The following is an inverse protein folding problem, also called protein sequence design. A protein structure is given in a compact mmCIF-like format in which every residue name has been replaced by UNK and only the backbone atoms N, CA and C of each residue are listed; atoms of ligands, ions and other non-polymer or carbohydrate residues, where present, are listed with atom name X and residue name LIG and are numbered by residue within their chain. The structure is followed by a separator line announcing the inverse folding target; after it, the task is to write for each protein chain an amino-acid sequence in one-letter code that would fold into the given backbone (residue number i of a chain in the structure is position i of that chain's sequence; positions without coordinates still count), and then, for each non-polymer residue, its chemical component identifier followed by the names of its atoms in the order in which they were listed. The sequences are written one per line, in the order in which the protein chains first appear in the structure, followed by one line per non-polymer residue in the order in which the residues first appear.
data_IF_673755787889
#
_entry.id   IF_673755787889
#
_cell.length_a   1.000
_cell.length_b   1.000
_cell.length_c   1.000
_cell.angle_alpha   90.00
_cell.angle_beta   90.00
_cell.angle_gamma   90.00
#
_symmetry.space_group_name_H-M   'P 1'
#
loop_
_entity.id
_entity.type
_entity.pdbx_description
1 polymer ?
#
# COMPACT_ATOMS: atom_id res chain seq x y z
N UNK A 1 25.27 -34.41 19.41
CA UNK A 1 23.99 -33.77 19.80
C UNK A 1 24.83 -32.80 20.53
N UNK A 2 24.78 -31.43 19.27
CA UNK A 2 25.12 -30.42 19.56
C UNK A 2 23.83 -29.65 20.47
N UNK A 3 24.73 -29.60 21.75
CA UNK A 3 23.54 -28.98 23.05
C UNK A 3 23.35 -27.52 22.72
N UNK A 4 22.26 -27.12 22.11
CA UNK A 4 21.92 -25.56 22.04
C UNK A 4 21.78 -25.09 24.10
N UNK A 5 23.35 -24.59 23.52
CA UNK A 5 23.67 -23.74 25.44
C UNK A 5 22.17 -22.32 25.46
N UNK A 6 22.16 -22.89 26.57
CA UNK A 6 19.96 -21.99 27.14
C UNK A 6 21.50 -20.29 26.61
N UNK A 7 21.07 -19.65 26.21
CA UNK A 7 21.03 -18.13 26.13
C UNK A 7 21.47 -17.30 27.47
N UNK A 8 22.15 -17.13 27.77
CA UNK A 8 22.34 -16.37 29.57
C UNK A 8 21.09 -15.11 30.11
N UNK A 9 20.51 -15.11 30.80
CA UNK A 9 19.45 -14.66 31.48
C UNK A 9 20.33 -13.05 31.06
N UNK A 10 21.46 -12.76 30.95
CA UNK A 10 21.72 -11.26 30.59
C UNK A 10 21.34 -10.99 29.13
N UNK A 11 20.93 -11.99 28.31
CA UNK A 11 20.10 -11.90 26.92
C UNK A 11 21.47 -12.66 26.09
N UNK A 12 21.47 -12.23 24.35
CA UNK A 12 22.34 -12.80 23.62
C UNK A 12 22.23 -12.73 22.30
N UNK A 13 22.73 -12.10 21.63
CA UNK A 13 22.77 -12.12 20.40
C UNK A 13 22.83 -13.25 18.95
N UNK A 14 21.57 -13.79 18.46
CA UNK A 14 21.47 -14.83 17.13
C UNK A 14 22.41 -14.07 16.27
N UNK A 15 23.48 -14.39 15.27
CA UNK A 15 24.20 -14.33 14.15
C UNK A 15 23.74 -14.89 13.02
N UNK A 16 22.85 -15.72 12.98
CA UNK A 16 22.33 -16.70 11.96
C UNK A 16 20.80 -16.81 12.28
N UNK A 17 19.73 -17.75 11.34
CA UNK A 17 18.73 -17.90 10.97
C UNK A 17 18.23 -18.35 12.25
N UNK A 18 17.26 -18.61 13.35
CA UNK A 18 16.77 -18.98 14.10
C UNK A 18 15.07 -19.52 13.54
N UNK A 19 15.16 -20.94 13.79
CA UNK A 19 13.88 -21.47 13.54
C UNK A 19 13.19 -21.57 14.65
N UNK A 20 11.99 -21.26 15.28
CA UNK A 20 11.17 -21.90 15.94
C UNK A 20 10.03 -22.68 15.19
N UNK A 21 10.13 -24.20 16.02
CA UNK A 21 8.90 -25.30 15.73
C UNK A 21 8.14 -25.22 16.32
N UNK A 22 7.71 -24.29 17.84
CA UNK A 22 6.87 -24.18 18.47
C UNK A 22 6.76 -22.61 19.13
N UNK A 23 5.54 -22.16 19.41
CA UNK A 23 5.37 -20.70 19.54
C UNK A 23 5.99 -20.28 20.40
N UNK A 24 6.61 -19.14 20.32
CA UNK A 24 7.55 -18.01 20.76
C UNK A 24 6.33 -16.88 21.88
N UNK A 25 6.96 -17.17 22.81
CA UNK A 25 5.82 -15.95 23.77
C UNK A 25 6.84 -15.28 24.43
N UNK A 26 6.46 -13.70 24.38
CA UNK A 26 6.86 -12.67 25.20
C UNK A 26 6.03 -12.33 26.31
N UNK A 27 7.25 -12.39 27.41
CA UNK A 27 6.51 -12.26 28.74
C UNK A 27 6.41 -12.99 29.63
N UNK A 28 6.06 -13.08 30.52
CA UNK A 28 5.27 -14.26 31.40
C UNK A 28 3.95 -15.01 31.44
N UNK A 29 3.08 -14.21 30.80
CA UNK A 29 1.50 -14.63 30.88
C UNK A 29 1.12 -15.02 29.18
N UNK A 30 1.80 -15.18 28.43
CA UNK A 30 1.99 -15.98 26.89
C UNK A 30 0.99 -15.43 26.20
N UNK A 31 0.58 -13.74 26.44
CA UNK A 31 -0.10 -13.18 25.69
C UNK A 31 -0.21 -12.67 24.41
N UNK A 32 1.81 -12.13 24.63
CA UNK A 32 2.33 -12.06 23.47
C UNK A 32 3.11 -13.16 22.44
N UNK A 33 2.58 -13.44 21.22
CA UNK A 33 3.64 -14.74 20.40
C UNK A 33 3.83 -14.18 19.77
N UNK A 34 4.68 -15.25 18.66
CA UNK A 34 4.75 -15.88 17.14
C UNK A 34 4.49 -16.98 17.31
N UNK A 35 3.74 -17.51 16.33
CA UNK A 35 3.14 -18.99 15.82
C UNK A 35 4.50 -19.49 14.77
N UNK A 36 4.52 -20.76 14.91
CA UNK A 36 5.17 -21.45 13.77
C UNK A 36 4.28 -21.07 12.33
N UNK A 37 3.27 -20.99 12.12
CA UNK A 37 2.23 -20.77 11.18
C UNK A 37 2.28 -19.66 10.67
N UNK A 38 3.18 -18.61 11.30
CA UNK A 38 3.06 -17.04 11.02
C UNK A 38 2.31 -16.15 11.71
N UNK A 39 1.14 -16.88 12.69
CA UNK A 39 0.60 -15.85 13.68
C UNK A 39 1.46 -15.18 14.78
N UNK A 40 1.25 -13.82 14.83
CA UNK A 40 1.14 -12.88 15.59
C UNK A 40 0.40 -12.12 16.26
N UNK A 41 0.91 -12.00 17.55
CA UNK A 41 -0.32 -11.08 18.90
C UNK A 41 0.81 -10.52 19.36
N UNK A 42 0.42 -9.08 18.87
CA UNK A 42 1.63 -7.91 19.90
C UNK A 42 0.08 -7.08 20.12
N UNK A 43 0.75 -6.01 21.42
CA UNK A 43 -0.21 -5.05 21.68
C UNK A 43 0.08 -4.35 21.06
N UNK A 44 1.37 -3.96 20.48
CA UNK A 44 1.61 -2.57 19.63
C UNK A 44 3.19 -2.79 18.71
N UNK A 45 2.82 -2.38 17.18
CA UNK A 45 3.72 -2.33 16.44
C UNK A 45 4.38 -1.06 16.27
N UNK A 46 6.08 -0.72 16.38
CA UNK A 46 6.19 0.62 15.76
C UNK A 46 6.61 0.68 14.55
N UNK A 47 6.73 1.41 13.91
CA UNK A 47 7.81 1.59 12.46
C UNK A 47 7.13 0.38 11.49
N UNK A 48 5.98 0.00 12.06
CA UNK A 48 5.45 -1.13 11.05
C UNK A 48 4.90 -0.98 9.59
N UNK A 49 4.33 0.75 9.84
CA UNK A 49 3.51 1.42 8.79
C UNK A 49 4.27 2.71 8.86
N UNK A 50 4.87 2.93 7.49
CA UNK A 50 5.80 4.14 7.16
C UNK A 50 4.67 5.06 6.79
N UNK A 51 4.46 4.66 5.56
CA UNK A 51 3.57 5.82 4.67
C UNK A 51 2.10 5.32 4.46
N UNK A 52 2.12 4.45 4.09
CA UNK A 52 0.72 3.95 3.44
C UNK A 52 0.28 2.29 3.57
N UNK A 53 -0.79 1.86 3.59
CA UNK A 53 -1.51 0.82 3.59
C UNK A 53 -1.86 0.26 2.61
N UNK A 54 -1.29 -0.50 1.95
CA UNK A 54 -1.38 -1.29 0.44
C UNK A 54 -2.33 -2.70 0.21
N UNK A 55 -2.31 -3.14 -0.73
CA UNK A 55 -3.01 -4.53 -0.80
C UNK A 55 -3.12 -5.02 -2.55
N UNK A 56 -2.56 -5.74 -2.84
CA UNK A 56 -2.68 -6.61 -4.39
C UNK A 56 -3.40 -6.85 -4.70
N UNK A 57 -4.04 -5.99 -6.10
CA UNK A 57 -5.37 -5.64 -6.85
C UNK A 57 -5.15 -6.45 -8.24
N UNK A 58 -6.29 -7.07 -8.26
CA UNK A 58 -6.06 -8.14 -9.91
C UNK A 58 -5.69 -6.45 -11.25
N UNK A 59 -4.68 -6.95 -11.62
CA UNK A 59 -4.23 -6.36 -12.94
C UNK A 59 -5.07 -6.70 -14.05
N UNK A 60 -5.46 -4.97 -14.44
CA UNK A 60 -6.64 -4.96 -15.81
C UNK A 60 -5.33 -4.71 -16.66
N UNK A 61 -4.34 -3.63 -16.67
CA UNK A 61 -3.60 -2.91 -17.39
C UNK A 61 -2.62 -3.02 -16.68
N UNK A 62 -1.63 -1.92 -18.11
CA UNK A 62 -0.14 -1.51 -17.42
C UNK A 62 -0.14 -0.47 -16.55
N UNK A 63 0.40 -0.27 -15.48
CA UNK A 63 0.30 1.05 -14.23
C UNK A 63 1.61 0.95 -13.86
N UNK A 64 1.96 2.21 -13.37
CA UNK A 64 3.43 2.51 -12.94
C UNK A 64 3.13 3.29 -11.29
N UNK A 65 3.89 3.21 -10.70
CA UNK A 65 3.91 3.89 -9.37
C UNK A 65 3.45 5.71 -9.61
N UNK A 66 2.38 5.85 -8.48
CA UNK A 66 1.39 7.22 -8.76
C UNK A 66 0.55 7.31 -9.53
N UNK A 67 0.04 6.14 -10.32
CA UNK A 67 -0.97 5.66 -11.04
C UNK A 67 -1.90 5.66 -10.10
N UNK A 68 -3.26 6.70 -10.29
CA UNK A 68 -4.63 6.48 -9.66
C UNK A 68 -5.34 5.22 -10.61
N UNK A 69 -5.40 4.52 -9.44
CA UNK A 69 -6.19 3.07 -10.06
C UNK A 69 -7.98 3.03 -9.28
N UNK A 70 -8.31 2.47 -10.62
CA UNK A 70 -10.39 2.62 -10.77
C UNK A 70 -10.96 0.72 -10.45
N UNK A 71 -11.96 0.76 -10.40
CA UNK A 71 -12.60 -0.87 -10.56
C UNK A 71 -12.98 -0.63 -11.89
N UNK A 72 -12.20 -1.38 -12.73
CA UNK A 72 -13.07 -1.72 -14.22
C UNK A 72 -14.82 -2.41 -14.15
N UNK A 73 -15.24 -1.50 -14.27
CA UNK A 73 -17.24 -1.82 -14.31
C UNK A 73 -17.55 -2.30 -15.41
N UNK A 74 -16.60 -2.43 -16.59
CA UNK A 74 -16.89 -3.75 -17.88
C UNK A 74 -16.42 -4.86 -17.51
N UNK A 75 -15.63 -5.40 -16.97
CA UNK A 75 -15.36 -6.69 -16.53
C UNK A 75 -16.31 -7.21 -15.57
N UNK A 76 -16.33 -8.69 -16.00
CA UNK A 76 -17.29 -9.86 -15.70
C UNK A 76 -16.65 -10.63 -14.42
N UNK A 77 -14.97 -10.01 -14.22
CA UNK A 77 -14.78 -10.54 -13.44
C UNK A 77 -13.81 -9.27 -12.37
N UNK A 78 -13.07 -9.60 -11.24
CA UNK A 78 -12.72 -8.56 -10.44
C UNK A 78 -11.41 -8.40 -11.17
N UNK A 79 -11.24 -7.02 -11.70
CA UNK A 79 -10.08 -6.30 -12.05
C UNK A 79 -9.97 -4.48 -12.30
N UNK A 80 -8.89 -4.11 -12.13
CA UNK A 80 -8.67 -2.49 -11.57
C UNK A 80 -7.31 -2.88 -13.05
N UNK A 81 -8.05 -1.27 -13.17
CA UNK A 81 -7.50 -0.49 -14.19
C UNK A 81 -7.18 1.46 -14.00
N UNK A 82 -6.54 2.15 -15.13
CA UNK A 82 -5.93 3.56 -14.65
C UNK A 82 -7.19 3.85 -14.91
N UNK A 83 -8.23 5.02 -13.35
CA UNK A 83 -8.55 5.93 -13.50
C UNK A 83 -8.51 6.94 -14.28
N UNK A 84 -9.70 7.53 -15.32
CA UNK A 84 -9.43 8.29 -16.53
C UNK A 84 -10.98 9.45 -15.97
N UNK A 85 -11.90 9.35 -15.65
CA UNK A 85 -12.93 9.79 -15.66
C UNK A 85 -12.90 10.37 -14.03
N UNK A 86 -14.03 11.52 -14.12
CA UNK A 86 -14.35 11.51 -12.43
C UNK A 86 -15.73 10.95 -12.22
N UNK A 87 -16.01 10.05 -12.96
CA UNK A 87 -17.00 9.04 -12.66
C UNK A 87 -16.55 7.65 -12.35
N UNK A 88 -15.18 7.40 -12.39
CA UNK A 88 -14.49 6.26 -12.11
C UNK A 88 -14.60 6.20 -10.70
N UNK A 89 -14.96 4.45 -10.07
CA UNK A 89 -14.54 4.05 -8.63
C UNK A 89 -13.19 3.98 -8.12
N UNK A 90 -12.66 4.84 -7.99
CA UNK A 90 -11.22 5.04 -7.39
C UNK A 90 -11.36 4.61 -6.20
N UNK A 91 -10.24 3.12 -6.31
CA UNK A 91 -9.76 2.36 -5.11
C UNK A 91 -8.75 3.09 -4.51
N UNK A 92 -7.41 3.51 -5.15
CA UNK A 92 -6.37 3.87 -4.28
C UNK A 92 -5.41 4.29 -5.67
N UNK A 93 -4.40 4.82 -5.12
CA UNK A 93 -3.10 4.92 -5.65
C UNK A 93 -1.85 3.29 -6.12
N UNK A 94 -1.41 3.32 -6.96
CA UNK A 94 -0.23 2.13 -7.61
C UNK A 94 0.82 2.91 -6.26
N UNK A 95 1.51 2.33 -5.77
CA UNK A 95 2.34 2.01 -4.40
C UNK A 95 3.79 2.06 -5.20
N UNK A 96 4.60 2.55 -4.77
CA UNK A 96 6.08 1.66 -4.63
C UNK A 96 6.58 2.07 -3.40
N UNK A 97 6.00 2.94 -2.30
CA UNK A 97 6.54 3.15 -1.35
C UNK A 97 5.48 2.39 -0.07
N UNK A 98 5.10 1.52 -0.05
CA UNK A 98 4.39 0.64 0.91
C UNK A 98 4.96 0.24 2.62
N UNK A 99 4.56 0.56 3.73
CA UNK A 99 5.10 0.10 4.47
C UNK A 99 3.94 -1.15 4.70
N UNK A 100 3.55 -1.36 4.53
CA UNK A 100 2.58 -2.61 4.54
C UNK A 100 1.52 -3.17 3.57
N UNK A 101 1.54 -4.39 3.14
CA UNK A 101 1.38 -4.86 1.55
C UNK A 101 0.61 -6.56 1.95
N UNK A 102 -0.76 -6.25 2.18
CA UNK A 102 -1.35 -7.72 1.90
C UNK A 102 -1.85 -8.10 0.88
N UNK A 103 -2.39 -9.47 0.59
CA UNK A 103 -2.66 -10.30 -0.74
C UNK A 103 -2.06 -11.01 -1.33
N UNK A 104 -2.45 -10.81 -2.78
CA UNK A 104 -1.24 -11.53 -3.80
C UNK A 104 -1.11 -13.25 -3.50
N UNK A 105 -0.71 -14.06 -4.33
CA UNK A 105 -0.39 -15.02 -4.72
C UNK A 105 0.85 -15.64 -3.59
N UNK A 106 2.00 -14.50 -2.88
CA UNK A 106 2.85 -14.64 -1.58
C UNK A 106 3.33 -13.45 -1.08
N UNK A 107 3.05 -13.72 0.16
CA UNK A 107 3.78 -12.04 0.92
C UNK A 107 4.95 -12.09 0.82
N UNK A 108 5.77 -13.17 0.58
CA UNK A 108 7.59 -12.86 0.83
C UNK A 108 7.82 -12.39 -0.50
N UNK A 109 8.50 -11.17 -0.13
CA UNK A 109 9.63 -10.45 -1.03
C UNK A 109 10.70 -11.30 -1.98
N UNK A 110 11.24 -12.12 -0.80
CA UNK A 110 12.39 -13.10 -1.07
C UNK A 110 11.95 -14.47 -1.49
N UNK A 111 10.66 -14.50 -1.94
CA UNK A 111 10.25 -15.43 -2.38
C UNK A 111 10.05 -15.46 -4.14
N UNK A 112 10.60 -16.53 -4.97
CA UNK A 112 11.20 -16.27 -6.50
C UNK A 112 9.49 -15.81 -7.12
N UNK A 113 8.35 -16.69 -6.47
CA UNK A 113 7.40 -15.96 -6.82
C UNK A 113 6.49 -14.58 -6.46
N UNK A 114 7.38 -13.92 -6.11
CA UNK A 114 6.89 -12.35 -6.20
C UNK A 114 6.87 -11.61 -6.88
N UNK A 115 7.81 -12.05 -7.88
CA UNK A 115 7.79 -11.60 -9.24
C UNK A 115 6.77 -11.94 -10.44
N UNK A 116 5.94 -12.76 -9.36
CA UNK A 116 4.70 -13.28 -10.28
C UNK A 116 3.81 -12.46 -9.87
N UNK A 117 3.55 -12.37 -8.41
CA UNK A 117 2.69 -10.96 -8.28
C UNK A 117 2.76 -9.90 -8.69
N UNK A 118 3.79 -9.18 -9.41
CA UNK A 118 4.13 -7.91 -10.09
C UNK A 118 3.42 -7.98 -11.97
N UNK A 119 3.27 -9.08 -12.29
CA UNK A 119 2.99 -9.09 -13.17
C UNK A 119 1.44 -9.39 -13.15
N UNK A 120 0.50 -10.34 -12.01
CA UNK A 120 -1.11 -10.32 -11.98
C UNK A 120 -1.48 -9.39 -11.33
N UNK A 121 -0.80 -8.66 -10.24
CA UNK A 121 -1.86 -7.37 -9.24
C UNK A 121 -0.81 -6.29 -9.42
N UNK A 122 -1.62 -5.50 -8.76
CA UNK A 122 -1.20 -3.86 -9.06
C UNK A 122 -0.98 -3.47 -6.97
N UNK A 123 0.11 -3.18 -6.50
CA UNK A 123 0.40 -2.66 -5.08
C UNK A 123 -0.66 -1.62 -5.19
N UNK A 124 -1.62 -1.38 -4.70
CA UNK A 124 -2.49 -0.13 -4.41
C UNK A 124 -2.77 0.32 -2.97
N UNK A 125 -2.44 1.31 -2.54
CA UNK A 125 -2.66 2.04 -1.37
C UNK A 125 -3.97 2.93 -1.33
N UNK A 126 -4.74 1.73 -0.17
CA UNK A 126 -5.66 2.39 0.36
C UNK A 126 -5.94 3.59 1.06
N UNK A 127 -5.03 3.57 2.06
CA UNK A 127 -4.63 4.50 2.97
C UNK A 127 -3.71 5.16 3.44
N UNK A 128 -3.49 6.37 4.01
CA UNK A 128 -2.09 6.81 4.48
C UNK A 128 -1.71 8.08 3.42
N UNK A 129 -0.03 8.36 3.05
CA UNK A 129 0.37 9.15 2.61
C UNK A 129 0.90 8.87 1.36
N UNK A 130 0.19 8.63 0.04
CA UNK A 130 1.01 8.17 -1.30
C UNK A 130 1.41 9.22 -1.86
N UNK A 131 2.22 9.00 -2.89
CA UNK A 131 2.80 9.61 -3.99
C UNK A 131 1.90 9.70 -5.30
N UNK A 132 0.97 10.64 -5.86
CA UNK A 132 0.18 10.45 -6.83
C UNK A 132 0.73 11.53 -8.08
N UNK A 133 0.81 10.59 -9.52
CA UNK A 133 0.51 11.25 -10.81
C UNK A 133 -0.21 12.51 -10.65
N UNK A 134 0.34 13.74 -11.06
CA UNK A 134 -0.68 15.14 -11.56
C UNK A 134 -0.21 15.89 -12.68
N UNK A 135 -1.49 16.79 -12.73
CA UNK A 135 -1.13 17.50 -13.88
C UNK A 135 -1.63 18.73 -13.06
N UNK A 136 -1.40 20.09 -13.87
CA UNK A 136 -2.25 21.13 -13.34
C UNK A 136 -1.32 21.51 -12.18
N UNK A 137 -1.57 22.89 -11.43
CA UNK A 137 -0.98 23.29 -10.30
C UNK A 137 -2.19 22.94 -9.29
N UNK A 138 -1.35 22.46 -7.89
CA UNK A 138 -2.25 21.96 -6.88
C UNK A 138 -1.68 22.71 -6.02
N UNK A 139 -2.55 23.11 -4.92
CA UNK A 139 -2.55 23.84 -3.69
C UNK A 139 -2.53 22.62 -2.41
N UNK A 140 -2.11 22.26 -1.49
CA UNK A 140 -1.79 21.92 -0.04
C UNK A 140 -3.86 22.46 -0.02
N UNK A 141 -4.46 21.31 0.11
CA UNK A 141 -5.64 20.90 1.01
C UNK A 141 -6.99 20.35 -0.60
N UNK A 142 -5.99 20.96 -1.53
CA UNK A 142 -7.20 20.61 -2.40
C UNK A 142 -7.44 18.73 -2.77
N UNK A 143 -8.31 18.82 -3.04
CA UNK A 143 -9.47 17.55 -3.28
C UNK A 143 -8.43 16.77 -4.67
N UNK A 144 -8.06 15.72 -4.84
CA UNK A 144 -7.47 15.46 -5.87
C UNK A 144 -8.65 14.13 -6.88
N UNK A 145 -8.39 14.64 -8.19
CA UNK A 145 -9.67 13.96 -9.10
C UNK A 145 -8.96 13.10 -10.00
N UNK A 146 -9.56 12.38 -10.94
CA UNK A 146 -9.13 11.75 -12.03
C UNK A 146 -8.94 12.80 -12.83
N UNK A 147 -7.85 13.29 -14.08
CA UNK A 147 -7.98 14.21 -14.52
C UNK A 147 -8.40 14.44 -16.22
N UNK A 148 -8.76 12.91 -16.50
CA UNK A 148 -8.86 12.88 -18.07
C UNK A 148 -8.32 12.02 -18.85
N UNK A 149 -6.68 11.82 -18.07
CA UNK A 149 -5.55 11.36 -18.50
C UNK A 149 -5.60 10.15 -17.77
N UNK A 150 -5.16 8.16 -18.30
CA UNK A 150 -5.56 7.64 -17.49
C UNK A 150 -4.43 7.31 -16.38
N UNK A 151 -5.05 6.79 -15.10
CA UNK A 151 -3.96 7.23 -14.23
C UNK A 151 -3.50 8.79 -13.84
N UNK A 152 -3.55 9.72 -14.37
CA UNK A 152 -3.54 11.16 -13.60
C UNK A 152 -4.16 11.76 -13.10
N UNK A 153 -4.04 12.12 -12.01
CA UNK A 153 -5.18 13.32 -10.97
C UNK A 153 -4.77 14.75 -11.10
N UNK A 154 -5.90 15.71 -11.09
CA UNK A 154 -5.72 17.18 -10.79
C UNK A 154 -6.39 17.04 -9.61
N UNK A 155 -6.14 18.62 -9.16
CA UNK A 155 -6.66 19.69 -8.24
C UNK A 155 -8.58 19.55 -9.32
N UNK A 156 -9.38 19.61 -8.15
CA UNK A 156 -10.93 19.92 -7.95
C UNK A 156 -10.66 21.46 -8.22
N UNK A 157 -11.68 21.81 -9.11
CA UNK A 157 -11.85 23.31 -9.69
C UNK A 157 -12.52 23.91 -8.85
N UNK A 158 -12.81 25.07 -8.09
CA UNK A 158 -13.39 25.66 -7.37
C UNK A 158 -15.20 25.53 -7.35
N UNK A 159 -16.05 24.91 -6.47
CA UNK A 159 -17.27 24.22 -6.61
C UNK A 159 -17.52 23.07 -7.38
N UNK A 160 -16.77 22.28 -7.70
CA UNK A 160 -16.47 21.30 -8.48
C UNK A 160 -17.43 20.05 -7.98
N UNK A 161 -18.68 19.62 -8.53
CA UNK A 161 -19.13 18.74 -7.88
C UNK A 161 -18.08 16.70 -7.97
N UNK A 162 -17.92 16.02 -7.11
CA UNK A 162 -18.04 14.95 -7.25
C UNK A 162 -18.07 14.09 -6.25
N UNK A 163 -18.56 12.62 -6.91
CA UNK A 163 -18.40 11.67 -6.03
C UNK A 163 -17.93 11.12 -5.08
N UNK A 164 -17.81 11.06 -3.68
CA UNK A 164 -17.09 10.28 -2.86
C UNK A 164 -16.12 9.27 -3.56
N UNK A 165 -16.54 8.72 -4.10
CA UNK A 165 -15.55 7.43 -4.82
C UNK A 165 -14.65 7.72 -6.00
N UNK A 166 -15.03 8.66 -5.94
CA UNK A 166 -14.27 9.07 -7.39
C UNK A 166 -12.96 10.27 -6.78
N UNK A 167 -12.80 10.64 -5.21
CA UNK A 167 -12.34 11.56 -4.89
C UNK A 167 -10.86 10.22 -4.39
N UNK A 168 -9.53 10.87 -5.19
CA UNK A 168 -8.64 9.90 -4.66
C UNK A 168 -7.96 10.47 -3.09
N UNK A 169 -8.21 11.72 -2.80
CA UNK A 169 -7.73 12.02 -1.24
C UNK A 169 -7.34 13.66 -1.48
N UNK A 170 -6.84 13.79 -0.86
CA UNK A 170 -6.38 15.96 -0.94
C UNK A 170 -4.98 16.08 -0.86
N UNK A 171 -4.37 16.61 -1.51
CA UNK A 171 -2.69 17.20 -1.44
C UNK A 171 -2.00 17.09 -0.09
N UNK A 172 -1.36 16.40 0.60
CA UNK A 172 -0.42 17.51 1.70
C UNK A 172 0.57 18.36 1.40
N UNK A 173 0.89 18.22 0.04
CA UNK A 173 1.61 19.10 -0.29
C UNK A 173 1.45 20.20 -1.58
N UNK A 174 1.36 20.76 -1.71
CA UNK A 174 1.39 22.18 -2.72
C UNK A 174 2.45 22.06 -4.12
N UNK A 175 1.84 22.76 -5.36
CA UNK A 175 3.48 22.72 -6.30
C UNK A 175 3.08 23.40 -7.70
N UNK A 176 3.24 24.58 -7.80
CA UNK A 176 2.74 25.51 -8.38
C UNK A 176 3.20 25.24 -10.07
N UNK A 177 3.51 24.00 -10.26
CA UNK A 177 4.05 23.42 -11.96
C UNK A 177 2.91 22.79 -12.30
N UNK A 178 2.85 23.16 -14.03
CA UNK A 178 1.74 22.55 -14.95
C UNK A 178 1.76 21.21 -15.35
N UNK A 179 3.12 21.00 -15.36
CA UNK A 179 3.55 19.06 -16.09
C UNK A 179 3.36 18.40 -15.32
N UNK A 180 3.24 16.76 -15.71
CA UNK A 180 3.21 16.02 -15.08
C UNK A 180 4.27 15.94 -13.90
N UNK A 181 3.97 15.65 -12.91
CA UNK A 181 5.05 14.99 -11.65
C UNK A 181 3.98 14.36 -10.48
N UNK A 182 4.84 13.92 -9.38
CA UNK A 182 4.14 13.22 -8.57
C UNK A 182 3.89 14.16 -6.94
N UNK A 183 3.48 15.05 -6.59
CA UNK A 183 2.98 15.03 -5.36
C UNK A 183 2.72 13.88 -3.74
N UNK A 184 2.71 14.28 -3.16
CA UNK A 184 2.04 13.64 -1.90
C UNK A 184 0.45 13.64 -1.67
N UNK A 185 -0.37 12.65 -1.51
CA UNK A 185 -1.33 12.87 -0.81
C UNK A 185 -1.86 12.17 0.10
N UNK A 186 -2.99 12.19 0.81
CA UNK A 186 -3.58 11.45 1.83
C UNK A 186 -4.27 10.62 1.04
N UNK A 187 -4.61 9.63 1.00
CA UNK A 187 -5.57 8.86 0.37
C UNK A 187 -6.46 8.50 1.45
N UNK A 188 -7.91 8.72 0.97
CA UNK A 188 -9.20 8.59 1.78
C UNK A 188 -9.11 7.05 1.85
N UNK A 189 -9.08 6.03 3.17
CA UNK A 189 -9.86 5.11 3.35
C UNK A 189 -10.99 4.87 3.53
#
# INVERSE_FOLDING_TARGET
RDSLGAMPTSGGTFTGTVRFQQPTYFGGDKTYYITADGTANFRKVYGAVYNDYAEWFPRGCDTKPGDIIALDVSSQTERYIKAVGKMDRVVGVHTDEYAYLIGGDTPDEKDDNFKANIEKYIPVSLAGRVRVRVTGRVKTGDLILPSGTPGIGRAACAGEFAPAECIVGYAVEGDDRTDERRIRVRVRG
#
